data_IF_478557456952
#
_entry.id   IF_478557456952
#
_cell.length_a   1.000
_cell.length_b   1.000
_cell.length_c   1.000
_cell.angle_alpha   90.00
_cell.angle_beta   90.00
_cell.angle_gamma   90.00
#
_symmetry.space_group_name_H-M   'P 1'
#
loop_
_entity.id
_entity.type
_entity.pdbx_description
1 polymer ?
#
# COMPACT_ATOMS: atom_id res chain seq x y z
N UNK A 1 -26.57 -4.48 -4.65
CA UNK A 1 -26.10 -4.30 -5.42
C UNK A 1 -26.84 -4.84 -6.82
N UNK A 2 -27.20 -3.44 -7.66
CA UNK A 2 -27.32 -3.99 -8.70
C UNK A 2 -26.90 -4.54 -9.73
N UNK A 3 -27.12 -6.24 -10.00
CA UNK A 3 -26.57 -7.34 -10.89
C UNK A 3 -26.42 -6.89 -11.91
N UNK A 4 -27.30 -6.72 -12.53
CA UNK A 4 -28.05 -6.54 -14.19
C UNK A 4 -27.56 -5.78 -14.81
N UNK A 5 -27.00 -4.54 -14.15
CA UNK A 5 -25.92 -3.75 -14.93
C UNK A 5 -24.49 -3.91 -15.31
N UNK A 6 -24.00 -4.00 -16.11
CA UNK A 6 -23.10 -4.22 -16.31
C UNK A 6 -22.03 -2.17 -16.20
N UNK A 7 -20.82 -2.41 -15.41
CA UNK A 7 -19.78 -0.94 -15.39
C UNK A 7 -19.11 -1.24 -16.16
N UNK A 8 -17.99 -0.10 -16.67
CA UNK A 8 -16.93 0.13 -17.07
C UNK A 8 -16.32 0.76 -16.59
N UNK A 9 -14.93 0.75 -16.52
CA UNK A 9 -14.03 1.31 -15.71
C UNK A 9 -12.89 1.92 -17.12
N UNK A 10 -12.32 2.48 -17.66
CA UNK A 10 -11.73 3.09 -19.13
C UNK A 10 -10.21 3.38 -18.15
N UNK A 11 -9.27 2.83 -19.12
CA UNK A 11 -8.03 2.68 -18.15
C UNK A 11 -7.23 2.95 -20.07
N UNK A 12 -5.40 3.40 -19.76
CA UNK A 12 -4.60 4.01 -20.83
C UNK A 12 -4.79 5.18 -20.40
N UNK A 13 -3.53 5.73 -21.28
CA UNK A 13 -2.67 7.20 -21.43
C UNK A 13 -3.82 8.26 -21.83
N UNK A 14 -4.44 9.11 -20.65
CA UNK A 14 -5.40 10.05 -20.80
C UNK A 14 -5.90 10.63 -22.11
N UNK A 15 -5.30 11.06 -23.06
CA UNK A 15 -5.15 11.76 -24.74
C UNK A 15 -5.96 10.45 -25.10
N UNK A 16 -5.54 9.32 -24.91
CA UNK A 16 -5.79 8.31 -25.85
C UNK A 16 -6.93 8.00 -25.06
N UNK A 17 -7.59 7.68 -24.18
CA UNK A 17 -8.68 7.36 -23.32
C UNK A 17 -9.87 8.52 -23.99
N UNK A 18 -9.48 9.60 -24.06
CA UNK A 18 -10.31 10.75 -24.55
C UNK A 18 -10.87 10.33 -26.16
N UNK A 19 -9.95 10.14 -26.87
CA UNK A 19 -9.66 9.67 -28.01
C UNK A 19 -10.97 7.92 -28.51
N UNK A 20 -10.21 7.40 -27.02
CA UNK A 20 -10.87 6.07 -28.06
C UNK A 20 -12.32 6.43 -27.33
N UNK A 21 -12.81 7.01 -26.19
CA UNK A 21 -14.49 7.33 -26.33
C UNK A 21 -14.96 8.11 -27.12
N UNK A 22 -14.52 9.26 -27.88
CA UNK A 22 -14.98 10.05 -28.74
C UNK A 22 -15.13 8.53 -29.99
N UNK A 23 -14.22 7.85 -30.43
CA UNK A 23 -14.29 6.81 -31.42
C UNK A 23 -15.40 6.18 -30.68
N UNK A 24 -15.93 5.33 -29.83
CA UNK A 24 -17.06 4.85 -29.36
C UNK A 24 -18.06 5.34 -29.79
N UNK A 25 -18.36 6.16 -28.70
CA UNK A 25 -19.39 7.03 -29.36
C UNK A 25 -19.84 7.62 -30.97
N UNK A 26 -18.66 7.94 -31.98
CA UNK A 26 -18.80 7.85 -32.75
C UNK A 26 -19.03 6.73 -34.18
N UNK A 27 -19.35 5.14 -33.32
CA UNK A 27 -18.87 4.01 -33.61
C UNK A 27 -18.36 3.50 -34.27
N UNK A 28 -16.55 4.17 -34.71
CA UNK A 28 -15.88 4.16 -35.28
C UNK A 28 -14.91 2.51 -34.58
N UNK A 29 -14.99 2.10 -33.31
CA UNK A 29 -14.69 0.80 -32.78
C UNK A 29 -15.77 0.36 -32.91
N UNK A 30 -15.70 -0.97 -33.14
CA UNK A 30 -16.27 -2.47 -32.95
C UNK A 30 -16.28 -3.34 -31.91
N UNK A 31 -17.10 -3.34 -30.94
CA UNK A 31 -17.25 -3.36 -29.91
C UNK A 31 -17.86 -5.06 -30.00
N UNK A 32 -18.15 -5.31 -31.00
CA UNK A 32 -18.99 -6.24 -30.84
C UNK A 32 -19.88 -7.31 -29.52
N UNK A 33 -19.56 -7.88 -29.22
CA UNK A 33 -20.62 -8.29 -27.57
C UNK A 33 -20.39 -7.45 -26.72
N UNK A 34 -19.48 -6.48 -26.67
CA UNK A 34 -19.05 -5.43 -25.17
C UNK A 34 -20.04 -4.68 -25.36
N UNK A 35 -20.27 -4.18 -24.14
CA UNK A 35 -21.26 -3.12 -23.64
C UNK A 35 -20.39 -2.19 -24.32
N UNK A 36 -21.50 -0.93 -25.12
CA UNK A 36 -20.85 0.50 -25.07
C UNK A 36 -20.70 1.28 -23.99
N UNK A 37 -20.04 2.17 -24.41
CA UNK A 37 -20.01 3.95 -23.26
C UNK A 37 -21.41 4.28 -23.86
N UNK A 38 -22.16 4.74 -22.92
CA UNK A 38 -23.38 5.39 -22.64
C UNK A 38 -23.55 6.44 -21.88
N UNK A 39 -22.44 6.62 -21.06
CA UNK A 39 -23.07 7.61 -20.38
C UNK A 39 -22.03 9.44 -20.93
N UNK A 40 -22.18 10.90 -20.66
CA UNK A 40 -22.32 11.92 -21.62
C UNK A 40 -20.76 11.97 -21.69
N UNK A 41 -19.74 11.65 -20.75
CA UNK A 41 -18.72 11.87 -20.39
C UNK A 41 -17.53 11.22 -20.29
N UNK A 42 -16.28 10.69 -20.95
CA UNK A 42 -15.09 9.91 -20.56
C UNK A 42 -14.83 10.16 -19.29
N UNK A 43 -15.66 11.01 -18.14
CA UNK A 43 -14.80 11.46 -17.20
C UNK A 43 -15.99 10.05 -15.90
N UNK A 44 -16.93 9.61 -16.54
CA UNK A 44 -17.84 8.71 -15.99
C UNK A 44 -17.14 7.22 -15.74
N UNK A 45 -16.19 7.38 -16.48
CA UNK A 45 -15.57 5.88 -16.94
C UNK A 45 -14.00 5.62 -15.78
N UNK A 46 -13.73 6.54 -15.50
CA UNK A 46 -11.90 6.76 -15.25
C UNK A 46 -12.31 7.04 -13.74
N UNK A 47 -11.11 5.95 -12.80
CA UNK A 47 -10.96 6.19 -11.64
C UNK A 47 -10.28 7.05 -10.62
N UNK A 48 -9.83 8.31 -11.64
CA UNK A 48 -8.96 9.73 -11.85
C UNK A 48 -9.91 10.18 -10.89
N UNK A 49 -11.44 10.52 -11.22
CA UNK A 49 -12.46 11.45 -11.08
C UNK A 49 -12.60 11.71 -9.48
N UNK A 50 -12.85 10.17 -9.00
CA UNK A 50 -12.92 10.38 -7.31
C UNK A 50 -11.89 10.03 -6.38
N UNK A 51 -10.31 9.92 -7.34
CA UNK A 51 -9.54 10.40 -6.83
C UNK A 51 -9.22 11.63 -6.20
N UNK A 52 -9.24 12.39 -7.38
CA UNK A 52 -9.44 13.92 -7.09
C UNK A 52 -10.20 14.69 -5.95
N UNK A 53 -11.51 13.78 -6.25
CA UNK A 53 -12.56 14.83 -5.13
C UNK A 53 -11.75 13.82 -3.38
N UNK A 54 -11.16 13.18 -3.20
CA UNK A 54 -10.59 12.37 -1.97
C UNK A 54 -9.58 13.49 -1.36
N UNK A 55 -8.86 13.89 -2.90
CA UNK A 55 -7.31 14.35 -2.60
C UNK A 55 -7.36 16.16 -2.54
N UNK A 56 -8.71 16.40 -3.00
CA UNK A 56 -9.07 17.97 -2.36
C UNK A 56 -9.66 17.90 -1.24
N UNK A 57 -10.24 17.02 -0.90
CA UNK A 57 -10.84 17.01 0.36
C UNK A 57 -9.32 16.71 1.42
N UNK A 58 -8.66 16.10 1.54
CA UNK A 58 -7.66 16.01 1.73
C UNK A 58 -6.96 17.18 2.26
N UNK A 59 -6.51 17.85 1.22
CA UNK A 59 -5.56 19.17 1.31
C UNK A 59 -6.24 20.42 1.65
N UNK A 60 -7.91 20.02 1.66
CA UNK A 60 -8.57 21.52 2.70
C UNK A 60 -8.23 21.05 4.28
N UNK A 61 -8.33 19.51 4.72
CA UNK A 61 -8.34 18.96 5.43
C UNK A 61 -6.68 19.32 6.67
N UNK A 62 -5.51 19.06 5.59
CA UNK A 62 -5.03 19.62 5.98
C UNK A 62 -4.25 20.83 6.20
N UNK A 63 -4.67 21.83 5.05
CA UNK A 63 -4.60 23.38 5.29
C UNK A 63 -5.56 23.85 6.84
N UNK A 64 -6.55 23.00 6.56
CA UNK A 64 -7.39 23.33 8.09
C UNK A 64 -6.70 23.04 9.68
N UNK A 65 -5.66 22.05 9.54
CA UNK A 65 -4.71 21.52 10.44
C UNK A 65 -5.64 20.66 10.96
N UNK A 66 -6.60 20.41 10.49
CA UNK A 66 -7.15 19.20 10.92
C UNK A 66 -6.83 17.17 10.40
N UNK A 67 -5.63 17.11 10.42
CA UNK A 67 -5.02 16.15 9.92
C UNK A 67 -3.42 15.95 10.56
N UNK A 68 -3.29 16.31 11.69
CA UNK A 68 -2.44 16.33 12.34
C UNK A 68 -1.71 14.65 13.46
N UNK A 69 -3.05 14.21 13.87
CA UNK A 69 -2.94 13.36 14.95
C UNK A 69 -3.27 11.92 13.81
N UNK A 70 -3.00 11.09 14.30
CA UNK A 70 -3.65 9.43 13.94
C UNK A 70 -4.93 9.44 14.43
N UNK A 71 -5.44 9.89 15.22
CA UNK A 71 -6.71 10.18 15.77
C UNK A 71 -7.94 10.92 15.21
N UNK A 72 -7.13 12.00 14.26
CA UNK A 72 -8.00 12.65 13.48
C UNK A 72 -7.87 12.54 12.66
N UNK A 73 -6.85 11.38 11.30
CA UNK A 73 -6.93 10.82 10.73
C UNK A 73 -7.59 9.63 10.49
N UNK A 74 -7.59 8.74 11.55
CA UNK A 74 -8.59 7.21 11.56
C UNK A 74 -10.11 7.80 11.93
N UNK A 75 -10.33 9.31 12.20
CA UNK A 75 -12.10 9.91 12.26
C UNK A 75 -12.12 10.55 10.72
N UNK A 76 -11.19 10.90 9.86
CA UNK A 76 -11.52 11.62 8.57
C UNK A 76 -11.58 10.20 7.96
N UNK A 77 -10.99 9.06 8.23
CA UNK A 77 -11.45 7.83 7.25
C UNK A 77 -12.51 7.02 7.57
N UNK A 78 -13.22 7.90 8.58
CA UNK A 78 -14.74 7.07 8.61
C UNK A 78 -15.66 8.53 8.57
N UNK A 79 -15.08 9.55 8.15
CA UNK A 79 -16.11 10.60 7.42
C UNK A 79 -15.94 10.55 6.26
N UNK A 80 -14.78 10.82 5.39
CA UNK A 80 -14.86 11.55 4.07
C UNK A 80 -15.65 10.84 3.42
N UNK A 81 -16.63 9.73 3.34
CA UNK A 81 -17.29 9.35 2.04
C UNK A 81 -18.61 10.48 2.44
N UNK A 82 -19.56 10.59 3.39
CA UNK A 82 -20.00 11.92 3.68
C UNK A 82 -19.47 13.29 3.31
N UNK A 83 -18.66 13.25 3.20
CA UNK A 83 -18.37 14.99 2.99
C UNK A 83 -18.00 15.19 1.90
N UNK A 84 -17.76 14.21 0.79
CA UNK A 84 -17.92 14.24 -0.18
C UNK A 84 -19.33 15.04 -1.11
N UNK A 85 -18.67 15.95 -2.15
CA UNK A 85 -19.91 16.88 -2.46
C UNK A 85 -20.85 15.58 -3.39
N UNK A 86 -22.08 15.91 -3.63
CA UNK A 86 -23.33 15.28 -4.01
C UNK A 86 -23.01 14.45 -5.53
N UNK A 87 -21.78 15.43 -6.20
CA UNK A 87 -21.83 15.06 -8.01
C UNK A 87 -21.04 13.69 -7.94
N UNK A 88 -20.03 13.70 -6.71
CA UNK A 88 -19.29 12.57 -7.17
C UNK A 88 -19.84 11.14 -6.48
N UNK A 89 -20.93 11.39 -5.94
CA UNK A 89 -22.10 10.22 -5.43
C UNK A 89 -22.92 9.85 -6.47
N UNK A 90 -23.00 10.51 -7.09
CA UNK A 90 -23.85 9.91 -8.07
C UNK A 90 -23.35 9.29 -9.43
N UNK A 91 -22.01 9.43 -9.24
CA UNK A 91 -20.80 9.07 -10.60
C UNK A 91 -21.17 7.54 -10.42
N UNK A 92 -21.20 6.29 -11.51
CA UNK A 92 -21.71 5.19 -11.82
C UNK A 92 -20.77 4.09 -10.66
N UNK A 93 -19.82 4.24 -10.37
CA UNK A 93 -18.83 3.53 -9.37
C UNK A 93 -18.53 3.89 -7.92
N UNK A 94 -19.62 5.06 -7.11
CA UNK A 94 -19.13 5.46 -5.94
C UNK A 94 -19.60 4.24 -5.47
N UNK A 95 -20.12 3.90 -4.76
CA UNK A 95 -20.48 2.81 -4.21
C UNK A 95 -18.91 1.99 -3.45
N UNK A 96 -19.01 1.33 -4.71
CA UNK A 96 -17.82 0.34 -5.58
C UNK A 96 -16.43 1.13 -5.21
N UNK A 97 -16.16 2.59 -5.28
CA UNK A 97 -14.91 3.10 -4.89
C UNK A 97 -14.51 3.51 -3.80
N UNK A 98 -15.62 3.40 -2.97
CA UNK A 98 -15.42 3.82 -1.31
C UNK A 98 -14.75 2.34 -0.73
N UNK A 99 -16.20 1.15 -0.93
CA UNK A 99 -15.65 0.04 -0.50
C UNK A 99 -14.17 -0.58 -1.18
N UNK A 100 -13.73 -0.45 -2.20
CA UNK A 100 -12.54 -0.66 -2.93
C UNK A 100 -11.16 0.15 -1.94
N UNK A 101 -11.29 0.94 -1.29
CA UNK A 101 -10.08 1.71 0.00
C UNK A 101 -10.34 0.58 0.96
N UNK A 102 -11.31 0.27 1.70
CA UNK A 102 -11.23 -0.92 2.57
C UNK A 102 -11.17 -2.27 1.94
N UNK A 103 -11.40 -2.93 0.90
CA UNK A 103 -10.55 -4.53 0.76
C UNK A 103 -9.06 -4.73 0.70
N UNK A 104 -8.64 -3.34 0.33
CA UNK A 104 -7.44 -3.47 0.29
C UNK A 104 -6.64 -2.51 1.16
N UNK A 105 -5.83 -3.39 2.27
CA UNK A 105 -5.59 -1.98 3.18
C UNK A 105 -4.42 -1.33 3.06
N UNK A 106 -3.44 -1.52 1.71
CA UNK A 106 -2.65 -1.05 1.38
C UNK A 106 -3.52 0.52 0.68
N UNK A 107 -4.99 0.41 0.37
CA UNK A 107 -4.96 2.31 -0.21
C UNK A 107 -5.81 2.38 0.82
N UNK A 108 -6.32 1.73 2.42
CA UNK A 108 -6.63 2.69 3.34
C UNK A 108 -5.85 3.74 3.94
N UNK A 109 -6.26 5.18 4.02
CA UNK A 109 -6.08 6.38 4.05
C UNK A 109 -4.94 6.48 5.62
N UNK A 110 -5.34 5.78 6.44
CA UNK A 110 -4.51 5.66 7.15
C UNK A 110 -2.99 4.38 7.38
N UNK A 111 -3.17 3.61 6.46
CA UNK A 111 -1.86 3.04 6.46
C UNK A 111 -0.98 3.52 4.82
N UNK A 112 -1.98 4.72 4.04
CA UNK A 112 -0.75 6.16 3.38
C UNK A 112 -0.25 6.58 4.63
N UNK A 113 -1.35 7.20 5.14
CA UNK A 113 -1.01 8.73 5.83
C UNK A 113 -0.54 8.62 7.00
N UNK A 114 -0.58 7.50 7.61
CA UNK A 114 -0.27 7.13 9.21
C UNK A 114 1.58 7.78 9.56
N UNK A 115 2.23 7.65 8.72
CA UNK A 115 3.82 7.65 8.76
C UNK A 115 4.13 9.33 8.38
N UNK A 116 3.74 10.04 7.70
CA UNK A 116 3.44 11.26 7.46
C UNK A 116 3.00 12.28 8.05
N UNK A 117 2.04 12.06 8.87
CA UNK A 117 1.23 12.38 10.07
C UNK A 117 1.97 12.14 11.77
N UNK A 118 2.46 11.00 11.61
CA UNK A 118 3.16 10.94 12.74
C UNK A 118 4.30 11.25 13.19
N UNK A 119 5.05 11.36 12.11
CA UNK A 119 6.68 11.84 12.19
C UNK A 119 7.54 13.08 11.17
N UNK A 120 6.62 12.91 10.47
CA UNK A 120 7.54 13.72 8.68
C UNK A 120 6.68 15.14 8.96
N UNK A 121 5.19 15.67 9.41
CA UNK A 121 4.55 16.63 9.60
C UNK A 121 3.98 16.65 8.08
N UNK A 122 2.97 16.42 7.89
CA UNK A 122 2.31 16.78 6.32
C UNK A 122 1.68 18.33 6.27
N UNK A 123 1.84 18.71 5.19
CA UNK A 123 1.56 20.08 4.98
C UNK A 123 1.53 20.50 3.56
N UNK A 124 0.25 21.57 3.28
CA UNK A 124 0.27 21.63 1.93
C UNK A 124 0.85 23.27 1.23
N UNK A 125 1.15 22.90 -0.10
CA UNK A 125 1.79 23.98 -1.12
C UNK A 125 1.43 24.29 -2.54
N UNK A 126 0.72 25.20 -2.27
CA UNK A 126 0.30 25.31 -4.25
C UNK A 126 -0.94 24.35 -4.50
N UNK A 127 -1.85 23.75 -3.69
CA UNK A 127 -2.24 22.82 -3.31
C UNK A 127 -2.00 20.91 -3.84
N UNK A 128 -0.68 21.14 -3.53
CA UNK A 128 -0.40 19.85 -3.60
C UNK A 128 0.37 19.60 -1.60
N UNK A 129 0.47 17.88 -1.40
CA UNK A 129 0.89 18.04 -0.41
C UNK A 129 2.04 17.52 -0.08
N UNK A 130 2.78 17.82 0.97
CA UNK A 130 4.69 17.49 0.99
C UNK A 130 4.60 17.33 2.56
N UNK A 131 5.96 16.56 3.00
CA UNK A 131 5.90 16.33 4.39
C UNK A 131 8.07 16.86 4.80
N UNK A 132 8.20 17.10 5.68
CA UNK A 132 9.28 17.15 5.65
C UNK A 132 10.28 16.01 6.28
N UNK A 133 11.06 15.34 5.61
CA UNK A 133 11.94 13.89 5.91
C UNK A 133 12.83 14.45 7.35
N UNK A 134 13.62 13.50 8.43
CA UNK A 134 14.29 13.67 9.47
C UNK A 134 15.14 14.51 9.02
N UNK A 135 15.61 15.28 7.98
CA UNK A 135 16.91 16.07 7.68
C UNK A 135 15.94 17.61 7.27
N UNK A 136 14.68 17.90 7.82
CA UNK A 136 13.99 18.80 7.28
C UNK A 136 13.75 19.19 6.02
N UNK A 137 13.86 18.35 5.13
CA UNK A 137 13.91 18.68 3.74
C UNK A 137 12.55 18.43 3.15
N UNK A 138 11.83 19.50 2.25
CA UNK A 138 10.52 19.21 1.77
C UNK A 138 10.74 17.99 0.63
N UNK A 139 9.90 17.10 0.55
CA UNK A 139 9.15 16.34 -0.21
C UNK A 139 7.89 15.96 -0.63
N UNK A 140 7.40 15.83 -1.74
CA UNK A 140 6.50 15.42 -2.30
C UNK A 140 5.67 14.27 -1.68
N UNK A 141 4.44 14.20 -1.76
CA UNK A 141 3.89 13.14 -0.93
C UNK A 141 2.83 12.78 -1.79
N UNK A 142 2.94 12.11 -2.85
CA UNK A 142 1.95 11.53 -3.96
C UNK A 142 1.64 9.88 -3.75
N UNK A 143 2.08 9.52 -2.75
CA UNK A 143 1.79 7.52 -2.22
C UNK A 143 -0.11 7.70 -2.23
N UNK A 144 -0.26 8.46 -1.91
CA UNK A 144 -1.95 8.07 -2.21
C UNK A 144 -2.43 7.94 -4.12
N UNK A 145 -1.91 8.79 -4.40
CA UNK A 145 -2.16 8.89 -6.04
C UNK A 145 -1.57 7.60 -6.67
N UNK A 146 -0.35 7.45 -5.99
CA UNK A 146 0.28 6.24 -6.69
C UNK A 146 -0.94 4.59 -6.35
N UNK A 147 -1.04 4.97 -5.46
CA UNK A 147 -1.96 3.50 -4.63
C UNK A 147 -3.07 3.93 -5.69
N UNK A 148 -4.25 4.51 -5.36
CA UNK A 148 -5.28 4.87 -5.55
C UNK A 148 -5.82 4.55 -7.23
N UNK A 149 -4.54 4.65 -8.23
CA UNK A 149 -4.57 5.04 -9.15
C UNK A 149 -5.20 3.15 -9.83
N UNK A 150 -5.29 2.16 -9.13
CA UNK A 150 -5.53 1.52 -8.73
C UNK A 150 -6.26 0.21 -8.53
N UNK A 151 -6.99 1.74 -7.63
CA UNK A 151 -8.64 1.47 -7.12
C UNK A 151 -9.56 0.65 -8.07
N UNK A 152 -9.44 1.53 -8.97
CA UNK A 152 -10.22 0.97 -10.13
C UNK A 152 -10.32 -0.71 -11.04
N UNK A 153 -8.93 -0.89 -10.70
CA UNK A 153 -8.70 -3.13 -11.00
C UNK A 153 -9.46 -3.10 -9.86
N UNK A 154 -8.83 -3.00 -8.43
CA UNK A 154 -9.04 -3.55 -7.03
C UNK A 154 -10.67 -3.70 -7.12
N UNK A 155 -11.86 -2.89 -7.70
CA UNK A 155 -12.99 -3.24 -8.15
C UNK A 155 -13.57 -4.21 -9.09
N UNK A 156 -13.09 -4.42 -10.10
CA UNK A 156 -12.73 -5.26 -11.53
C UNK A 156 -12.80 -6.55 -10.73
N UNK A 157 -11.51 -6.63 -9.29
CA UNK A 157 -11.25 -8.22 -9.31
C UNK A 157 -12.55 -8.13 -8.29
N UNK A 158 -13.03 -7.50 -7.65
CA UNK A 158 -13.65 -7.87 -6.60
C UNK A 158 -15.36 -7.67 -6.62
N UNK A 159 -15.86 -7.13 -7.93
CA UNK A 159 -16.81 -7.15 -8.69
C UNK A 159 -17.19 -7.82 -9.57
N UNK A 160 -18.35 -8.98 -9.80
CA UNK A 160 -18.06 -9.66 -11.07
C UNK A 160 -19.04 -8.35 -12.03
N UNK A 161 -19.58 -7.69 -12.14
CA UNK A 161 -20.03 -6.83 -12.93
C UNK A 161 -19.66 -5.36 -13.46
N UNK A 162 -18.12 -5.74 -13.44
CA UNK A 162 -16.93 -4.30 -13.74
C UNK A 162 -16.20 -4.76 -14.93
N UNK A 163 -16.28 -4.37 -16.13
CA UNK A 163 -15.70 -4.72 -16.97
C UNK A 163 -14.19 -3.22 -16.93
N UNK A 164 -13.28 -4.15 -17.39
CA UNK A 164 -11.83 -3.07 -17.85
C UNK A 164 -11.75 -2.47 -19.51
N UNK A 165 -12.07 -1.67 -19.77
CA UNK A 165 -11.43 -1.30 -21.37
C UNK A 165 -10.26 -0.27 -20.89
N UNK A 166 -9.21 -1.28 -21.71
CA UNK A 166 -7.59 -0.62 -21.40
C UNK A 166 -7.34 -0.20 -23.26
N UNK A 167 -6.60 1.12 -22.98
CA UNK A 167 -6.21 1.74 -24.11
C UNK A 167 -4.87 1.63 -24.25
N UNK A 168 -4.01 0.88 -24.83
CA UNK A 168 -2.46 0.47 -25.08
C UNK A 168 -1.83 1.53 -25.73
N UNK A 169 -2.70 2.24 -26.92
CA UNK A 169 -2.02 3.66 -27.58
C UNK A 169 -1.40 4.29 -27.11
N UNK A 170 -0.01 4.40 -27.75
CA UNK A 170 0.90 5.38 -27.33
C UNK A 170 1.95 5.04 -26.14
N UNK A 171 1.17 3.72 -25.40
CA UNK A 171 2.09 3.34 -24.15
C UNK A 171 3.63 3.13 -24.65
N UNK A 172 4.19 3.38 -23.68
CA UNK A 172 5.61 2.80 -23.89
C UNK A 172 6.12 1.73 -23.09
N UNK A 173 5.59 0.55 -24.15
CA UNK A 173 5.89 -0.94 -23.28
C UNK A 173 7.20 -1.42 -23.51
N UNK A 174 8.27 -0.76 -24.01
CA UNK A 174 9.65 -1.33 -24.04
C UNK A 174 10.27 -0.67 -22.01
N UNK A 175 9.27 0.16 -21.99
CA UNK A 175 10.10 0.44 -20.58
C UNK A 175 9.10 -0.40 -19.37
N UNK A 176 8.22 -1.41 -19.82
CA UNK A 176 7.72 -1.86 -18.79
C UNK A 176 8.41 -3.17 -17.46
N UNK A 177 9.59 -2.77 -18.25
CA UNK A 177 10.43 -4.22 -17.58
C UNK A 177 11.24 -2.81 -16.46
N UNK A 178 11.16 -1.85 -17.21
CA UNK A 178 12.45 -0.92 -16.33
C UNK A 178 11.61 -0.03 -15.45
N UNK A 179 11.57 -0.87 -13.81
CA UNK A 179 11.10 0.52 -13.06
C UNK A 179 11.36 1.36 -12.77
N UNK A 180 11.30 2.80 -13.56
CA UNK A 180 11.91 4.28 -13.64
C UNK A 180 13.61 3.89 -13.63
N UNK A 181 13.95 4.22 -14.10
CA UNK A 181 15.64 4.66 -14.06
C UNK A 181 15.42 6.00 -14.17
N UNK A 182 14.30 7.21 -14.61
CA UNK A 182 14.92 8.64 -14.62
C UNK A 182 13.66 9.50 -14.66
N UNK A 183 13.05 10.46 -14.18
CA UNK A 183 11.87 11.50 -14.47
C UNK A 183 10.75 11.32 -14.26
N UNK A 184 10.04 12.14 -13.97
CA UNK A 184 8.74 12.03 -13.74
C UNK A 184 8.41 11.83 -14.94
N UNK A 185 7.26 11.13 -15.18
CA UNK A 185 6.73 10.68 -16.30
C UNK A 185 5.17 10.76 -16.41
N UNK A 186 3.90 11.47 -16.99
CA UNK A 186 3.32 10.74 -16.77
C UNK A 186 2.45 9.32 -17.07
N UNK A 187 3.10 9.03 -18.09
CA UNK A 187 2.93 7.56 -18.81
C UNK A 187 3.11 6.68 -17.90
N UNK A 188 3.84 6.96 -16.52
CA UNK A 188 4.43 5.92 -15.01
C UNK A 188 2.88 5.09 -14.90
N UNK A 189 1.82 5.76 -14.37
CA UNK A 189 0.61 5.36 -13.66
C UNK A 189 -0.07 4.55 -14.76
N UNK A 190 0.23 4.68 -15.74
CA UNK A 190 -0.57 3.42 -16.61
C UNK A 190 0.17 2.72 -17.08
N UNK A 191 1.62 2.77 -17.28
CA UNK A 191 2.76 1.47 -16.91
C UNK A 191 2.23 0.62 -15.47
N UNK A 192 2.45 1.48 -14.01
CA UNK A 192 2.57 0.61 -13.04
C UNK A 192 0.65 -0.12 -12.84
N UNK A 193 -0.28 0.43 -13.87
CA UNK A 193 -1.82 -0.11 -13.63
C UNK A 193 -1.69 -1.23 -14.63
N UNK A 194 -0.96 -1.33 -15.99
CA UNK A 194 -1.07 -2.21 -16.69
C UNK A 194 0.05 -3.38 -15.96
N UNK A 195 0.76 -3.12 -15.09
CA UNK A 195 1.67 -4.26 -14.77
C UNK A 195 1.29 -4.95 -13.43
N UNK A 196 0.22 -3.96 -12.74
CA UNK A 196 -0.87 -4.26 -11.83
C UNK A 196 -1.83 -5.64 -12.52
N UNK A 197 -2.51 -5.01 -13.90
CA UNK A 197 -3.44 -6.24 -14.31
C UNK A 197 -2.92 -7.06 -14.61
N UNK A 198 -1.15 -7.42 -15.21
CA UNK A 198 -1.03 -8.74 -15.07
C UNK A 198 -0.55 -9.57 -13.98
N UNK A 199 -0.34 -8.66 -12.99
CA UNK A 199 0.23 -9.61 -11.74
C UNK A 199 -1.03 -10.21 -10.73
N UNK A 200 -2.50 -9.66 -11.95
CA UNK A 200 -3.77 -10.08 -11.09
C UNK A 200 -4.15 -10.81 -12.57
N UNK A 201 -3.86 -11.38 -13.62
CA UNK A 201 -4.15 -12.06 -14.59
C UNK A 201 -5.00 -12.75 -14.53
N UNK A 202 -5.19 -13.68 -13.55
CA UNK A 202 -5.68 -14.89 -13.37
C UNK A 202 -7.43 -14.49 -12.81
N UNK A 203 -7.41 -13.69 -12.23
CA UNK A 203 -8.69 -13.12 -11.70
C UNK A 203 -9.13 -11.97 -12.72
N UNK A 204 -8.44 -11.41 -13.75
CA UNK A 204 -9.27 -10.33 -14.10
C UNK A 204 -9.25 -11.04 -16.17
N UNK A 205 -8.58 -12.03 -16.70
CA UNK A 205 -8.74 -12.26 -17.97
C UNK A 205 -9.46 -12.32 -18.74
N UNK A 206 -10.92 -12.40 -17.87
CA UNK A 206 -12.59 -12.45 -18.61
C UNK A 206 -13.13 -10.97 -18.47
N UNK A 207 -11.96 -9.86 -17.33
CA UNK A 207 -12.78 -8.78 -17.02
C UNK A 207 -12.35 -8.04 -17.97
N UNK A 208 -10.82 -7.87 -18.72
CA UNK A 208 -10.00 -6.98 -19.39
C UNK A 208 -10.44 -6.88 -20.94
N UNK A 209 -10.66 -6.08 -21.54
CA UNK A 209 -10.57 -5.94 -22.91
C UNK A 209 -9.62 -4.59 -22.90
N UNK A 210 -8.46 -5.31 -24.17
CA UNK A 210 -7.72 -4.62 -24.54
C UNK A 210 -7.92 -3.99 -25.85
N UNK A 211 -7.14 -2.98 -26.24
CA UNK A 211 -7.42 -1.96 -27.24
C UNK A 211 -6.10 -1.77 -27.62
N UNK A 212 -6.08 -1.59 -29.14
CA UNK A 212 -5.15 -1.27 -29.95
C UNK A 212 -6.03 -0.05 -31.35
N UNK A 213 -5.28 0.83 -31.45
CA UNK A 213 -5.55 1.10 -33.50
C UNK A 213 -6.92 1.39 -33.75
N UNK A 214 -8.31 1.34 -32.23
CA UNK A 214 -9.27 1.26 -32.36
C UNK A 214 -10.25 -0.54 -32.44
N UNK A 215 -9.23 -1.46 -32.40
CA UNK A 215 -9.67 -2.85 -32.11
C UNK A 215 -8.83 -3.42 -31.08
N UNK A 216 -9.92 -4.39 -31.10
CA UNK A 216 -9.71 -5.20 -29.87
C UNK A 216 -8.34 -6.23 -29.87
N UNK A 217 -7.77 -6.41 -28.82
CA UNK A 217 -6.26 -7.44 -29.06
C UNK A 217 -6.44 -8.42 -27.91
N UNK A 218 -5.64 -8.84 -27.94
CA UNK A 218 -4.72 -10.00 -26.74
C UNK A 218 -4.22 -9.45 -25.48
N UNK A 219 -4.46 -9.86 -24.65
CA UNK A 219 -3.27 -9.44 -23.93
C UNK A 219 -1.66 -9.06 -24.10
N UNK A 220 -1.35 -7.52 -23.63
CA UNK A 220 0.15 -7.94 -24.49
C UNK A 220 1.56 -8.50 -24.52
N UNK A 221 1.27 -9.42 -23.23
CA UNK A 221 1.88 -10.77 -22.70
C UNK A 221 1.45 -12.10 -23.45
N UNK A 222 0.06 -12.15 -24.00
CA UNK A 222 -0.15 -13.32 -24.53
C UNK A 222 0.62 -12.93 -26.37
N UNK A 223 -0.01 -12.30 -26.77
CA UNK A 223 0.43 -12.58 -28.26
C UNK A 223 0.95 -10.52 -28.78
N UNK A 224 2.04 -10.38 -29.58
CA UNK A 224 2.40 -9.02 -30.11
C UNK A 224 3.39 -9.22 -29.98
N UNK A 225 3.66 -7.79 -30.27
CA UNK A 225 5.44 -7.13 -30.19
C UNK A 225 6.28 -6.84 -29.11
N UNK A 226 5.01 -7.19 -27.81
CA UNK A 226 6.00 -7.14 -26.62
C UNK A 226 5.72 -8.29 -25.48
N UNK A 227 5.74 -9.37 -26.06
CA UNK A 227 5.71 -10.99 -25.38
C UNK A 227 7.01 -10.49 -24.68
N UNK A 228 8.14 -10.67 -25.48
CA UNK A 228 9.36 -10.47 -24.71
C UNK A 228 9.60 -9.47 -23.22
N UNK A 229 9.25 -8.65 -23.50
CA UNK A 229 9.46 -7.83 -23.03
C UNK A 229 8.86 -7.98 -21.20
N UNK A 230 7.24 -8.09 -21.55
CA UNK A 230 6.62 -8.94 -20.70
C UNK A 230 7.04 -10.37 -19.73
N UNK A 231 7.97 -11.38 -20.65
CA UNK A 231 8.52 -11.90 -20.27
C UNK A 231 9.84 -12.41 -19.42
N UNK A 232 10.15 -10.64 -19.34
CA UNK A 232 11.77 -10.58 -19.07
C UNK A 232 11.45 -9.58 -17.22
N UNK A 233 9.85 -9.06 -18.04
CA UNK A 233 9.15 -8.35 -16.59
C UNK A 233 9.04 -9.45 -15.35
N UNK A 234 7.94 -10.74 -16.11
CA UNK A 234 8.19 -11.61 -15.07
C UNK A 234 9.52 -12.45 -14.29
N UNK A 235 10.49 -12.39 -15.16
CA UNK A 235 11.94 -12.66 -14.16
C UNK A 235 11.97 -12.15 -13.60
N UNK A 236 12.27 -10.32 -13.80
CA UNK A 236 12.45 -9.36 -13.16
C UNK A 236 11.59 -9.80 -11.93
N UNK A 237 10.53 -10.32 -11.65
CA UNK A 237 9.77 -9.91 -10.64
C UNK A 237 10.00 -11.29 -10.03
N UNK A 238 9.80 -12.34 -10.52
CA UNK A 238 10.89 -13.84 -9.83
C UNK A 238 11.70 -13.56 -8.99
N UNK A 239 12.62 -12.95 -9.76
CA UNK A 239 14.07 -12.80 -8.53
C UNK A 239 13.59 -12.34 -7.48
N UNK A 240 13.01 -10.92 -7.70
CA UNK A 240 12.87 -10.13 -6.32
C UNK A 240 12.04 -10.92 -5.45
N UNK A 241 10.94 -11.72 -5.98
CA UNK A 241 10.49 -12.52 -5.09
C UNK A 241 11.17 -13.38 -3.80
N UNK A 242 12.44 -14.07 -5.07
CA UNK A 242 12.82 -14.97 -4.39
C UNK A 242 13.69 -14.53 -3.11
N UNK A 243 14.23 -12.80 -3.86
CA UNK A 243 15.54 -11.99 -3.04
C UNK A 243 15.02 -11.96 -1.85
N UNK A 244 13.40 -10.97 -2.08
CA UNK A 244 12.99 -10.93 -0.71
C UNK A 244 12.66 -12.28 0.15
N UNK A 245 11.94 -13.27 -0.39
CA UNK A 245 11.76 -14.09 0.66
C UNK A 245 13.03 -14.55 1.61
N UNK A 246 14.21 -14.52 1.12
CA UNK A 246 15.70 -15.07 1.62
C UNK A 246 16.30 -13.74 2.14
N UNK A 247 15.90 -12.51 2.18
CA UNK A 247 16.15 -11.68 3.05
C UNK A 247 15.01 -11.87 4.35
N UNK A 248 14.52 -12.06 4.39
CA UNK A 248 13.07 -12.20 5.59
C UNK A 248 13.36 -13.80 5.80
N UNK A 249 13.92 -14.40 5.38
CA UNK A 249 14.86 -16.09 6.44
C UNK A 249 16.14 -15.35 7.08
N UNK A 250 16.65 -14.47 6.45
CA UNK A 250 17.79 -13.95 6.29
C UNK A 250 17.77 -13.22 8.37
N UNK A 251 16.68 -12.64 7.90
CA UNK A 251 16.00 -11.10 9.26
C UNK A 251 15.72 -12.41 10.36
N UNK A 252 14.92 -13.09 10.00
CA UNK A 252 14.33 -14.07 11.09
C UNK A 252 15.28 -14.42 11.99
N UNK A 253 16.30 -15.25 11.30
CA UNK A 253 17.78 -15.99 11.77
C UNK A 253 18.65 -15.30 12.78
N UNK A 254 18.52 -13.85 11.87
CA UNK A 254 19.37 -12.50 12.99
C UNK A 254 19.03 -12.42 14.51
N UNK A 255 17.12 -12.51 14.14
CA UNK A 255 17.00 -12.24 15.34
C UNK A 255 16.50 -13.61 16.05
N UNK A 256 16.69 -14.48 15.75
CA UNK A 256 16.43 -15.88 16.70
C UNK A 256 17.87 -15.84 17.32
N UNK A 257 19.23 -15.41 16.40
CA UNK A 257 20.40 -15.59 16.78
C UNK A 257 20.42 -14.51 18.37
N UNK A 258 20.00 -13.06 18.09
CA UNK A 258 20.37 -12.41 19.45
C UNK A 258 19.44 -12.54 20.15
N UNK A 259 17.74 -13.16 19.66
CA UNK A 259 17.21 -13.37 21.19
C UNK A 259 17.96 -14.74 22.21
N UNK A 260 18.49 -15.72 21.28
CA UNK A 260 19.42 -17.09 21.80
C UNK A 260 20.52 -16.34 22.26
N UNK A 261 21.40 -15.29 22.18
CA UNK A 261 22.44 -14.69 22.78
C UNK A 261 22.06 -14.14 24.33
N UNK A 262 20.77 -12.92 24.10
CA UNK A 262 20.38 -12.75 24.68
C UNK A 262 19.73 -13.23 26.14
N UNK A 263 18.90 -14.55 25.62
CA UNK A 263 19.16 -15.76 27.05
C UNK A 263 20.12 -16.17 27.80
N UNK A 264 20.96 -16.41 26.75
CA UNK A 264 22.54 -17.05 27.07
C UNK A 264 23.01 -15.92 28.11
N UNK A 265 23.30 -14.77 28.02
CA UNK A 265 23.41 -13.61 28.86
C UNK A 265 22.48 -13.78 30.21
N UNK A 266 21.65 -13.33 29.83
CA UNK A 266 20.71 -13.32 31.33
C UNK A 266 20.55 -14.46 31.98
N UNK A 267 20.65 -15.46 31.19
CA UNK A 267 20.95 -17.18 32.16
C UNK A 267 22.18 -16.99 33.05
N UNK A 268 23.72 -16.66 32.39
CA UNK A 268 24.78 -16.38 33.08
C UNK A 268 24.50 -15.16 34.41
N UNK A 269 24.51 -14.16 34.12
CA UNK A 269 23.89 -13.43 35.12
C UNK A 269 23.48 -13.89 36.16
N UNK A 270 22.25 -14.28 36.31
CA UNK A 270 21.36 -15.39 36.91
C UNK A 270 22.22 -16.16 37.56
N UNK A 271 23.12 -16.76 37.23
CA UNK A 271 24.05 -17.88 37.60
C UNK A 271 25.16 -17.15 38.82
N UNK A 272 25.56 -15.85 38.55
CA UNK A 272 26.70 -15.34 38.70
C UNK A 272 25.92 -14.53 39.97
N UNK A 273 24.62 -13.97 39.96
CA UNK A 273 23.96 -13.56 41.06
C UNK A 273 23.45 -14.47 42.32
N UNK A 274 23.25 -15.94 41.91
CA UNK A 274 22.91 -16.99 42.61
C UNK A 274 24.04 -16.88 43.24
N UNK A 275 25.51 -17.51 42.82
CA UNK A 275 26.73 -17.97 43.62
C UNK A 275 27.01 -16.84 44.40
N UNK A 276 27.39 -15.15 43.98
CA UNK A 276 27.46 -14.32 45.01
C UNK A 276 26.11 -14.22 46.40
N UNK A 277 25.03 -14.63 46.02
CA UNK A 277 23.91 -14.85 47.11
C UNK A 277 24.27 -16.05 48.17
N UNK A 278 24.68 -17.05 47.49
CA UNK A 278 24.99 -18.33 47.95
C UNK A 278 26.17 -17.97 49.07
N UNK A 279 27.27 -17.39 48.73
CA UNK A 279 28.01 -16.38 49.40
C UNK A 279 27.65 -15.68 50.61
N UNK A 280 27.13 -14.72 50.04
CA UNK A 280 26.68 -13.84 51.11
C UNK A 280 26.26 -14.41 52.64
N UNK A 281 25.12 -15.47 52.16
CA UNK A 281 24.61 -16.18 53.33
C UNK A 281 25.45 -17.02 53.72
N UNK A 282 26.53 -17.63 53.33
CA UNK A 282 27.26 -18.31 53.91
C UNK A 282 28.03 -17.48 54.86
N UNK A 283 28.31 -15.79 54.49
CA UNK A 283 29.46 -15.58 55.21
C UNK A 283 28.42 -15.22 56.65
N UNK A 284 26.87 -14.53 56.33
CA UNK A 284 26.29 -14.09 57.61
C UNK A 284 25.84 -15.23 58.34
N UNK A 285 25.99 -16.43 58.22
CA UNK A 285 25.39 -17.57 58.97
C UNK A 285 26.73 -17.87 60.08
N UNK A 286 28.21 -17.93 59.01
CA UNK A 286 29.44 -17.67 59.80
C UNK A 286 29.66 -16.92 60.99
N UNK A 287 28.98 -15.59 60.73
CA UNK A 287 29.23 -14.32 62.02
C UNK A 287 28.04 -14.59 62.85
N UNK A 288 26.72 -14.91 62.50
CA UNK A 288 26.00 -15.43 63.11
C UNK A 288 26.01 -16.68 64.45
N UNK A 289 26.86 -17.81 64.26
CA UNK A 289 27.32 -18.64 65.13
C UNK A 289 28.82 -18.31 65.89
N UNK A 290 29.10 -17.13 65.43
CA UNK A 290 30.61 -16.68 66.24
C UNK A 290 29.51 -15.74 67.81
N UNK A 291 28.82 -15.27 67.03
CA UNK A 291 28.25 -14.29 67.97
C UNK A 291 27.47 -15.27 68.59
N UNK A 292 26.66 -16.15 68.62
CA UNK A 292 26.32 -17.33 69.56
C UNK A 292 26.81 -17.82 70.57
N UNK A 293 28.26 -17.90 69.57
CA UNK A 293 29.03 -19.17 70.91
C UNK A 293 29.46 -18.02 71.82
N UNK A 294 29.69 -16.50 71.41
CA UNK A 294 30.34 -15.91 72.46
C UNK A 294 29.06 -15.29 74.01
N UNK A 295 27.89 -14.99 72.98
CA UNK A 295 27.22 -15.19 74.20
C UNK A 295 26.71 -16.37 74.90
N UNK A 296 26.94 -17.44 74.59
CA UNK A 296 26.91 -18.55 75.30
C UNK A 296 27.47 -18.59 76.69
N UNK A 297 28.67 -17.83 76.55
CA UNK A 297 30.07 -18.13 77.38
C UNK A 297 30.08 -16.98 78.13
N UNK A 298 29.06 -16.11 78.15
CA UNK A 298 28.85 -14.75 79.74
C UNK A 298 27.81 -15.28 80.35
N UNK A 299 27.17 -16.25 80.07
CA UNK A 299 25.73 -16.66 80.69
C UNK A 299 26.20 -17.93 81.80
N UNK A 300 27.36 -18.42 82.03
CA UNK A 300 28.21 -19.52 83.04
C UNK A 300 28.31 -18.36 83.95
N UNK A 301 28.68 -17.29 84.47
CA UNK A 301 29.56 -16.34 85.05
C UNK A 301 28.94 -15.52 86.39
N UNK A 302 27.52 -16.10 86.18
CA UNK A 302 26.89 -15.20 87.81
C UNK A 302 25.67 -16.57 88.53
N UNK A 303 26.67 -16.86 89.16
CA UNK A 303 26.60 -17.27 90.59
C UNK A 303 27.90 -17.22 91.28
#
# INVERSE_FOLDING_TARGET
>A
MDTDKMYILLFGMDDQRILFYQDVISRKVKLKRFPSLTESSSSAYVIERYNKGVHELIVSKVSEKKLETVEELQEFEKEWPSLLSEEYKHLPHWKRYWLSMQWNPKNRLLNIFKKVVTERKLFVEKGALYYRNKYKDKKSFNKHIERWCKNGIDIAIYCPNVRIYFVLDKLNMHNISKKNCYGHYEGDYTCKELRYIFRHWDELKEKVVFFENKKIVKAPWIRGKYVKEWQKYSEIRKRRFTWNLNKQACKSMENIKSSTFLTRERAHEHKNLQSLLKEAIGKQNNVSEQKRASARRQRVLTI
#
